data_IF_061630399510
#
_entry.id   IF_061630399510
#
_cell.length_a   1.000
_cell.length_b   1.000
_cell.length_c   1.000
_cell.angle_alpha   90.00
_cell.angle_beta   90.00
_cell.angle_gamma   90.00
#
_symmetry.space_group_name_H-M   'P 1'
#
loop_
_entity.id
_entity.type
_entity.pdbx_description
1 polymer ?
#
# COMPACT_ATOMS: atom_id res chain seq x y z
N UNK A 1 22.39 7.02 9.91
CA UNK A 1 22.45 6.01 9.13
C UNK A 1 21.89 6.52 7.65
N UNK A 2 22.19 5.83 6.72
CA UNK A 2 21.43 6.24 5.31
C UNK A 2 20.62 4.99 4.97
N UNK A 3 19.73 5.72 4.95
CA UNK A 3 18.58 4.68 4.21
C UNK A 3 17.98 5.42 2.52
N UNK A 4 17.62 4.20 1.37
CA UNK A 4 17.23 4.61 0.32
C UNK A 4 15.98 3.85 0.53
N UNK A 5 14.86 4.54 0.32
CA UNK A 5 13.48 3.85 -0.02
C UNK A 5 13.67 3.63 -1.72
N UNK A 6 12.70 3.01 -2.13
CA UNK A 6 12.67 2.48 -3.65
C UNK A 6 11.16 2.15 -3.83
N UNK A 7 10.45 3.07 -4.31
CA UNK A 7 9.11 2.78 -5.02
C UNK A 7 9.03 2.90 -6.39
N UNK A 8 7.56 2.31 -6.95
CA UNK A 8 7.46 2.79 -8.03
C UNK A 8 7.01 3.91 -8.50
N UNK A 9 6.20 4.39 -7.70
CA UNK A 9 5.23 5.49 -7.86
C UNK A 9 5.13 6.34 -6.84
N UNK A 10 5.00 7.13 -6.66
CA UNK A 10 4.42 8.56 -5.20
C UNK A 10 3.37 8.46 -5.94
N UNK A 11 1.81 7.63 -5.88
CA UNK A 11 0.66 7.99 -6.45
C UNK A 11 -0.17 7.67 -5.27
N UNK A 12 -1.80 7.89 -5.53
CA UNK A 12 -2.38 7.72 -4.33
C UNK A 12 -2.81 6.71 -3.74
N UNK A 13 -2.62 5.93 -2.65
CA UNK A 13 -2.42 4.27 -2.35
C UNK A 13 -1.80 4.80 -0.67
N UNK A 14 -2.33 3.45 0.38
CA UNK A 14 -2.29 3.20 1.40
C UNK A 14 -0.46 3.44 1.69
N UNK A 15 -0.08 2.64 0.55
CA UNK A 15 1.79 2.14 0.56
C UNK A 15 2.67 3.10 0.05
N UNK A 16 1.97 4.38 -0.75
CA UNK A 16 2.85 5.41 -0.91
C UNK A 16 2.71 6.15 0.37
N UNK A 17 1.48 6.42 0.68
CA UNK A 17 1.40 6.90 2.37
C UNK A 17 1.90 6.82 3.20
N UNK A 18 1.97 5.51 3.43
CA UNK A 18 3.07 4.98 4.39
C UNK A 18 4.54 4.86 4.13
N UNK A 19 5.06 4.89 3.29
CA UNK A 19 6.38 5.12 2.45
C UNK A 19 7.01 6.63 2.80
N UNK A 20 5.91 7.71 3.15
CA UNK A 20 6.01 9.03 3.16
C UNK A 20 6.33 9.03 5.03
N UNK A 21 5.27 8.49 5.49
CA UNK A 21 5.20 8.09 7.23
C UNK A 21 6.59 7.90 7.44
N UNK A 22 6.97 6.45 7.04
CA UNK A 22 8.51 5.91 7.27
C UNK A 22 9.60 7.02 7.05
N UNK A 23 9.26 7.54 5.90
CA UNK A 23 10.60 8.45 5.17
C UNK A 23 11.10 9.41 6.43
N UNK A 24 9.98 10.50 6.58
CA UNK A 24 9.68 11.26 7.64
C UNK A 24 9.96 11.24 9.08
N UNK A 25 9.60 9.63 9.58
CA UNK A 25 9.95 9.44 10.59
C UNK A 25 11.33 9.31 11.08
N UNK A 26 11.93 8.57 9.89
CA UNK A 26 13.32 8.03 10.00
C UNK A 26 14.38 9.25 9.98
N UNK A 27 14.03 10.47 9.05
CA UNK A 27 14.33 11.85 9.33
C UNK A 27 14.63 12.62 10.69
N UNK A 28 13.40 12.43 11.25
CA UNK A 28 13.46 12.77 12.34
C UNK A 28 14.11 12.27 13.02
N UNK A 29 14.43 10.64 13.13
CA UNK A 29 15.17 10.51 14.28
C UNK A 29 16.93 10.41 13.48
N UNK A 30 16.93 11.61 12.76
CA UNK A 30 18.34 12.17 12.62
C UNK A 30 18.57 10.59 11.00
N UNK A 31 18.33 9.87 10.50
CA UNK A 31 18.38 9.38 9.51
C UNK A 31 18.68 10.24 8.14
N UNK A 32 19.45 10.05 7.50
CA UNK A 32 19.95 10.20 6.18
C UNK A 32 19.00 9.49 4.91
N UNK A 33 17.96 9.89 4.98
CA UNK A 33 16.74 9.56 3.67
C UNK A 33 16.84 9.58 2.74
N UNK A 34 16.51 9.09 1.51
CA UNK A 34 16.29 9.39 0.25
C UNK A 34 15.21 8.27 -0.38
N UNK A 35 14.32 8.74 -1.14
CA UNK A 35 13.17 8.00 -1.81
C UNK A 35 13.68 7.92 -3.40
N UNK A 36 13.56 7.35 -3.85
CA UNK A 36 13.74 6.95 -5.25
C UNK A 36 12.27 6.29 -5.94
N UNK A 37 11.91 7.38 -6.69
CA UNK A 37 10.92 6.84 -7.35
C UNK A 37 10.89 6.63 -9.03
N UNK A 38 10.77 5.56 -9.55
CA UNK A 38 11.20 5.10 -10.71
C UNK A 38 10.40 5.67 -11.75
N UNK A 39 8.66 5.91 -11.90
CA UNK A 39 7.44 6.30 -12.69
C UNK A 39 7.96 7.81 -12.21
N UNK A 40 7.62 8.31 -13.65
CA UNK A 40 6.96 10.18 -13.59
C UNK A 40 5.80 10.28 -13.03
N UNK A 41 4.92 9.18 -12.61
CA UNK A 41 3.87 9.30 -11.68
C UNK A 41 3.96 9.80 -10.12
N UNK A 42 3.41 11.30 -9.46
CA UNK A 42 3.12 11.54 -8.68
C UNK A 42 1.87 12.10 -8.08
N UNK A 43 1.33 12.31 -6.83
CA UNK A 43 0.43 13.31 -6.40
C UNK A 43 1.04 14.20 -5.34
N UNK A 44 1.14 15.40 -5.91
CA UNK A 44 1.85 16.60 -5.35
C UNK A 44 1.25 16.89 -3.91
N UNK A 45 0.47 16.57 -3.42
CA UNK A 45 -0.21 16.29 -1.36
C UNK A 45 1.20 15.51 -1.56
N UNK A 46 1.74 14.61 -1.55
CA UNK A 46 2.40 13.02 -0.94
C UNK A 46 3.66 14.05 -0.97
N UNK A 47 4.45 14.41 -2.08
CA UNK A 47 5.32 15.47 -2.23
C UNK A 47 5.70 16.30 -1.33
N UNK A 48 4.48 17.34 -0.97
CA UNK A 48 4.19 18.07 -0.07
C UNK A 48 4.57 17.55 1.52
N UNK A 49 4.46 17.08 1.57
CA UNK A 49 3.98 15.90 2.87
C UNK A 49 5.30 15.26 3.09
N UNK A 50 6.33 15.13 2.30
CA UNK A 50 7.49 14.90 2.56
C UNK A 50 8.50 15.65 3.56
N UNK A 51 9.07 15.50 4.33
CA UNK A 51 9.48 16.41 5.39
C UNK A 51 11.17 17.21 4.28
N UNK A 52 11.15 18.03 4.75
CA UNK A 52 12.44 18.86 3.34
C UNK A 52 14.13 17.81 3.38
N UNK A 53 14.04 17.50 4.71
CA UNK A 53 15.27 16.79 4.89
C UNK A 53 15.24 15.21 3.91
N UNK A 54 14.15 15.11 3.28
CA UNK A 54 14.12 13.73 2.92
C UNK A 54 14.74 13.85 0.97
N UNK A 55 15.54 13.55 0.71
CA UNK A 55 16.09 14.00 -0.65
C UNK A 55 15.22 12.66 -1.36
N UNK A 56 14.36 13.58 -2.17
CA UNK A 56 13.16 12.90 -3.33
C UNK A 56 14.06 12.87 -4.31
N UNK A 57 13.84 11.59 -5.08
CA UNK A 57 14.45 11.53 -6.65
C UNK A 57 13.43 10.73 -7.30
N UNK A 58 13.16 11.25 -8.89
CA UNK A 58 12.27 10.51 -9.37
C UNK A 58 13.38 10.85 -10.79
N UNK A 59 13.12 9.22 -11.07
CA UNK A 59 13.70 8.66 -11.92
C UNK A 59 13.04 8.82 -13.63
N UNK A 60 11.83 9.33 -13.42
CA UNK A 60 11.17 10.03 -14.77
C UNK A 60 10.83 8.95 -16.05
N UNK A 61 10.50 7.17 -15.36
CA UNK A 61 10.33 6.46 -16.62
C UNK A 61 8.72 6.54 -16.72
N UNK A 62 8.23 6.76 -17.90
CA UNK A 62 7.26 6.71 -18.52
C UNK A 62 6.77 4.95 -17.88
N UNK A 63 5.14 5.52 -17.60
CA UNK A 63 4.98 4.33 -17.41
C UNK A 63 4.33 2.84 -18.63
N UNK A 64 4.63 1.63 -18.37
CA UNK A 64 4.55 1.45 -19.91
C UNK A 64 6.08 1.06 -20.39
N UNK A 65 6.78 2.13 -20.16
CA UNK A 65 8.03 1.89 -21.22
C UNK A 65 8.99 0.72 -20.91
N UNK A 66 9.42 0.23 -21.70
CA UNK A 66 10.45 -0.75 -21.77
C UNK A 66 11.76 -0.79 -21.48
N UNK A 67 11.98 0.81 -22.22
CA UNK A 67 13.43 1.23 -21.71
C UNK A 67 14.08 0.83 -20.32
N UNK A 68 15.12 0.42 -20.21
CA UNK A 68 16.21 -0.19 -19.33
C UNK A 68 17.12 1.34 -18.69
N UNK A 69 17.20 2.40 -19.20
CA UNK A 69 17.86 3.73 -18.60
C UNK A 69 17.47 3.65 -17.27
N UNK A 70 16.25 3.56 -16.41
CA UNK A 70 16.21 4.31 -15.55
C UNK A 70 17.34 2.97 -14.37
N UNK A 71 17.47 1.90 -15.00
CA UNK A 71 17.94 0.79 -13.72
C UNK A 71 19.20 1.12 -13.79
N UNK A 72 19.92 1.61 -15.15
CA UNK A 72 21.29 2.12 -14.99
C UNK A 72 21.73 3.34 -14.17
N UNK A 73 20.15 4.34 -14.57
CA UNK A 73 20.51 5.65 -13.81
C UNK A 73 19.94 5.20 -11.86
N UNK A 74 19.45 4.36 -11.65
CA UNK A 74 19.26 3.91 -9.93
C UNK A 74 20.29 3.23 -9.54
N UNK A 75 20.94 2.57 -10.48
CA UNK A 75 21.89 1.59 -9.63
C UNK A 75 23.08 2.68 -9.81
N UNK A 76 23.67 3.94 -10.60
CA UNK A 76 24.86 5.02 -10.46
C UNK A 76 24.37 5.62 -9.34
N UNK A 77 23.28 6.18 -8.70
CA UNK A 77 22.62 7.02 -7.76
C UNK A 77 22.67 6.04 -6.17
N UNK A 78 22.34 4.41 -6.66
CA UNK A 78 22.88 3.93 -5.02
C UNK A 78 24.74 3.78 -4.51
N UNK A 79 25.13 3.81 -6.10
CA UNK A 79 26.49 3.14 -5.59
C UNK A 79 26.98 4.72 -5.29
N UNK A 80 26.56 6.17 -5.82
CA UNK A 80 27.12 7.55 -5.43
C UNK A 80 26.77 7.81 -3.94
N UNK A 81 25.59 7.20 -3.69
CA UNK A 81 24.90 7.86 -2.19
C UNK A 81 25.46 6.54 -1.36
N UNK A 82 25.88 5.53 -1.61
CA UNK A 82 26.51 4.39 -0.70
C UNK A 82 25.73 4.04 0.69
N UNK A 83 24.16 3.86 0.62
CA UNK A 83 23.40 3.82 1.35
C UNK A 83 23.82 2.44 2.42
N UNK A 84 23.52 2.57 3.70
CA UNK A 84 23.57 1.62 4.27
C UNK A 84 22.56 0.43 4.02
N UNK A 85 21.31 1.00 4.12
CA UNK A 85 20.37 -0.09 3.92
C UNK A 85 19.47 0.49 2.00
N UNK A 86 18.94 -0.29 1.53
CA UNK A 86 18.13 -0.26 0.72
C UNK A 86 16.64 -0.91 0.58
N UNK A 87 15.88 -0.02 0.86
CA UNK A 87 14.27 -0.67 1.48
C UNK A 87 13.72 -0.51 0.22
N UNK A 88 13.20 -1.40 -0.10
CA UNK A 88 12.30 -1.94 -1.03
C UNK A 88 10.89 -2.20 -0.82
N UNK A 89 10.29 -1.35 -1.07
CA UNK A 89 8.25 -1.73 -0.69
C UNK A 89 7.53 -2.66 -1.91
N UNK A 90 8.39 -3.23 -3.03
CA UNK A 90 7.66 -4.13 -3.94
C UNK A 90 8.96 -5.47 -4.10
N UNK A 91 8.94 -6.37 -4.15
CA UNK A 91 9.69 -8.00 -4.29
C UNK A 91 10.15 -7.33 -5.90
N UNK A 92 9.39 -7.06 -6.81
CA UNK A 92 10.02 -7.14 -8.17
C UNK A 92 10.81 -6.16 -8.41
N UNK A 93 11.35 -4.96 -7.58
CA UNK A 93 12.32 -4.16 -7.64
C UNK A 93 13.70 -4.74 -7.02
N UNK A 94 14.14 -5.96 -6.26
CA UNK A 94 15.18 -6.38 -6.42
C UNK A 94 16.34 -7.11 -7.29
N UNK A 95 15.28 -6.99 -8.41
CA UNK A 95 15.92 -7.56 -10.22
C UNK A 95 16.45 -6.25 -10.53
N UNK A 96 16.27 -4.73 -9.91
CA UNK A 96 16.82 -3.55 -10.56
C UNK A 96 18.51 -3.39 -9.72
N UNK A 97 18.28 -3.75 -8.86
CA UNK A 97 19.15 -3.65 -8.03
C UNK A 97 20.67 -4.18 -8.19
N UNK A 98 21.78 -4.08 -8.73
CA UNK A 98 22.53 -4.62 -9.13
C UNK A 98 24.11 -4.91 -8.16
N UNK A 99 24.48 -5.98 -8.39
CA UNK A 99 25.87 -6.47 -8.22
C UNK A 99 26.27 -6.86 -6.35
N UNK A 100 26.43 -7.80 -5.94
CA UNK A 100 26.85 -8.48 -4.46
C UNK A 100 26.23 -7.68 -3.47
N UNK A 101 27.32 -6.68 -3.13
CA UNK A 101 27.53 -5.49 -2.30
C UNK A 101 26.36 -4.52 -2.24
N UNK A 102 25.51 -4.12 -3.09
CA UNK A 102 24.46 -3.39 -2.93
C UNK A 102 23.32 -3.81 -2.44
N UNK A 103 23.25 -5.46 -2.76
CA UNK A 103 22.18 -6.61 -2.74
C UNK A 103 22.20 -7.47 -1.59
N UNK A 104 23.43 -7.18 -1.03
CA UNK A 104 23.60 -7.31 0.48
C UNK A 104 22.56 -6.72 1.67
N UNK A 105 22.60 -5.68 1.43
CA UNK A 105 22.27 -4.01 1.87
C UNK A 105 20.50 -4.21 1.63
N UNK A 106 19.61 -4.73 1.01
CA UNK A 106 18.54 -4.75 0.56
C UNK A 106 17.44 -5.29 1.65
N UNK A 107 16.39 -5.00 2.29
CA UNK A 107 15.50 -5.44 2.77
C UNK A 107 14.17 -5.02 2.03
N UNK A 108 13.03 -5.71 2.24
CA UNK A 108 11.47 -5.89 1.64
C UNK A 108 10.92 -6.08 2.75
N UNK A 109 9.81 -4.96 2.13
CA UNK A 109 8.43 -4.93 2.93
C UNK A 109 7.40 -5.65 2.19
N UNK A 110 6.55 -6.83 2.14
CA UNK A 110 5.47 -7.53 1.62
C UNK A 110 3.91 -7.10 1.83
N UNK A 111 3.61 -5.72 1.30
CA UNK A 111 2.47 -5.46 2.01
C UNK A 111 1.24 -6.29 1.34
N UNK A 112 1.41 -7.04 0.39
CA UNK A 112 0.29 -8.19 0.14
C UNK A 112 1.68 -9.38 -0.29
N UNK A 113 0.86 -10.49 -0.61
CA UNK A 113 1.84 -11.40 -1.50
C UNK A 113 1.36 -11.67 -2.90
N UNK A 114 2.19 -11.00 -3.85
CA UNK A 114 1.83 -11.04 -5.14
C UNK A 114 2.23 -12.08 -5.69
N UNK A 115 1.37 -12.85 -6.68
CA UNK A 115 1.11 -14.12 -7.59
C UNK A 115 2.88 -14.42 -8.24
N UNK A 116 3.71 -13.81 -8.06
CA UNK A 116 5.23 -13.91 -8.55
C UNK A 116 6.08 -14.46 -8.29
N UNK A 117 6.18 -14.60 -6.43
CA UNK A 117 7.02 -15.12 -5.37
C UNK A 117 6.92 -16.72 -5.74
N UNK A 118 8.37 -16.83 -5.97
CA UNK A 118 8.35 -18.44 -5.84
C UNK A 118 9.72 -18.91 -4.63
N UNK A 119 9.36 -19.95 -4.59
CA UNK A 119 10.53 -20.77 -3.94
C UNK A 119 11.90 -21.35 -4.82
N UNK A 120 13.11 -21.71 -4.69
CA UNK A 120 13.80 -22.05 -5.34
C UNK A 120 13.56 -23.34 -5.60
N UNK A 121 12.33 -23.58 -6.70
CA UNK A 121 12.62 -24.98 -7.53
C UNK A 121 13.52 -25.18 -8.38
N UNK A 122 14.00 -26.22 -8.36
CA UNK A 122 15.44 -26.61 -9.04
C UNK A 122 15.55 -26.27 -10.84
N UNK A 123 16.68 -25.66 -10.40
CA UNK A 123 17.89 -24.73 -11.70
C UNK A 123 17.40 -25.22 -12.88
N UNK A 124 16.75 -26.15 -13.40
CA UNK A 124 16.17 -27.37 -14.75
C UNK A 124 14.97 -26.56 -14.40
N UNK A 125 13.52 -26.20 -13.66
CA UNK A 125 12.71 -25.62 -14.02
C UNK A 125 12.67 -23.83 -14.38
N UNK A 126 13.89 -23.02 -13.73
CA UNK A 126 13.83 -21.82 -13.91
C UNK A 126 14.32 -21.49 -15.17
N UNK A 127 15.79 -22.79 -16.04
CA UNK A 127 15.63 -22.62 -17.67
C UNK A 127 14.67 -22.80 -18.30
N UNK A 128 14.25 -23.33 -18.01
CA UNK A 128 12.58 -24.04 -18.87
C UNK A 128 11.78 -22.79 -18.80
N UNK A 129 11.50 -22.29 -17.71
CA UNK A 129 10.58 -20.86 -18.12
C UNK A 129 11.42 -19.64 -18.63
N UNK A 130 12.47 -19.46 -18.32
CA UNK A 130 12.82 -18.69 -19.10
C UNK A 130 13.05 -18.50 -20.89
N UNK A 131 13.28 -19.59 -20.99
CA UNK A 131 12.99 -19.76 -22.63
C UNK A 131 11.45 -19.46 -23.41
N UNK A 132 10.43 -19.70 -22.65
CA UNK A 132 9.26 -19.66 -22.61
C UNK A 132 8.65 -17.91 -22.76
N UNK A 133 9.22 -17.18 -21.72
CA UNK A 133 9.23 -15.97 -21.03
C UNK A 133 10.34 -14.64 -21.86
N UNK A 134 9.70 -14.22 -23.37
CA UNK A 134 10.83 -13.49 -24.21
C UNK A 134 11.17 -12.15 -23.03
N UNK A 135 11.01 -11.97 -21.98
CA UNK A 135 10.71 -11.03 -21.12
C UNK A 135 11.83 -11.06 -19.93
N UNK A 136 12.94 -11.40 -20.12
CA UNK A 136 13.86 -11.30 -18.38
C UNK A 136 13.62 -10.22 -17.81
N UNK A 137 13.08 -8.80 -18.08
CA UNK A 137 13.44 -8.20 -17.66
C UNK A 137 12.55 -7.60 -16.91
N UNK A 138 11.24 -8.13 -16.38
CA UNK A 138 10.39 -7.68 -16.03
C UNK A 138 8.99 -9.06 -15.58
N UNK A 139 10.22 -10.19 -15.19
CA UNK A 139 9.69 -11.63 -14.44
C UNK A 139 9.53 -10.96 -12.54
N UNK A 140 8.05 -11.29 -12.54
CA UNK A 140 7.64 -10.72 -11.34
C UNK A 140 7.99 -12.18 -10.35
N UNK A 141 9.13 -12.70 -11.16
CA UNK A 141 9.60 -13.82 -10.22
C UNK A 141 10.41 -13.71 -9.29
N UNK A 142 10.78 -13.55 -7.94
CA UNK A 142 11.76 -13.02 -7.40
C UNK A 142 12.23 -14.47 -6.17
N UNK A 143 13.14 -14.66 -6.12
CA UNK A 143 13.93 -16.05 -5.60
C UNK A 143 13.99 -15.38 -3.67
N UNK A 144 13.39 -14.87 -3.11
CA UNK A 144 13.17 -14.93 -1.67
C UNK A 144 14.08 -15.45 -0.97
N UNK A 145 14.66 -16.21 -1.09
CA UNK A 145 16.33 -16.59 -0.80
C UNK A 145 17.35 -15.95 -0.34
N UNK A 146 16.92 -15.20 -1.79
CA UNK A 146 18.30 -14.18 -1.64
C UNK A 146 18.13 -12.62 -1.23
N UNK A 147 17.17 -12.39 -0.50
CA UNK A 147 16.81 -11.39 -0.45
C UNK A 147 17.42 -11.42 1.46
N UNK A 148 18.23 -10.72 2.14
CA UNK A 148 18.85 -10.90 3.32
C UNK A 148 17.50 -10.89 4.25
N UNK A 149 16.59 -9.52 4.18
CA UNK A 149 16.14 -9.30 5.01
C UNK A 149 14.23 -9.23 4.42
N UNK A 150 13.34 -9.93 5.26
CA UNK A 150 12.04 -9.71 4.68
C UNK A 150 11.36 -9.38 6.02
N UNK A 151 10.29 -8.54 5.90
CA UNK A 151 9.02 -7.70 6.23
C UNK A 151 8.11 -8.38 5.65
N UNK A 152 6.92 -8.44 7.07
CA UNK A 152 5.69 -8.44 6.06
C UNK A 152 4.66 -7.64 7.45
N UNK A 153 4.07 -7.55 6.78
CA UNK A 153 3.32 -6.40 7.53
C UNK A 153 1.94 -6.82 9.21
N UNK A 154 1.71 -8.16 8.44
CA UNK A 154 0.86 -9.02 9.36
C UNK A 154 1.39 -10.02 9.72
N UNK A 155 1.02 -10.72 10.67
CA UNK A 155 1.18 -12.18 11.01
C UNK A 155 0.83 -13.27 10.24
N UNK A 156 -0.37 -12.29 9.45
CA UNK A 156 -1.51 -13.72 8.47
C UNK A 156 -0.55 -13.34 7.20
N UNK A 157 0.04 -12.67 6.59
CA UNK A 157 1.33 -12.43 5.43
C UNK A 157 2.38 -13.01 6.14
N UNK A 158 2.85 -13.61 7.04
CA UNK A 158 3.88 -13.67 7.10
C UNK A 158 3.83 -15.16 7.53
N UNK A 159 2.96 -15.83 8.01
CA UNK A 159 2.42 -17.44 7.77
C UNK A 159 2.19 -17.09 6.37
N UNK A 160 1.92 -17.13 5.73
CA UNK A 160 1.14 -17.15 4.08
C UNK A 160 2.59 -17.21 3.61
N UNK A 161 3.58 -16.45 3.90
CA UNK A 161 4.41 -16.66 2.98
C UNK A 161 5.70 -17.77 3.57
N UNK A 162 5.70 -17.80 4.78
CA UNK A 162 6.28 -18.96 5.30
C UNK A 162 5.29 -21.14 4.75
N UNK A 163 4.05 -20.80 5.00
CA UNK A 163 3.41 -21.68 4.69
C UNK A 163 3.55 -22.37 3.12
N UNK A 164 3.74 -21.08 2.04
CA UNK A 164 3.50 -21.49 0.77
C UNK A 164 4.75 -21.51 0.20
N UNK A 165 6.12 -20.72 0.87
CA UNK A 165 7.31 -20.32 0.18
C UNK A 165 8.44 -20.87 0.88
N UNK A 166 8.11 -21.14 2.43
CA UNK A 166 9.24 -21.62 3.11
C UNK A 166 10.06 -20.24 3.56
N UNK A 167 9.66 -19.03 3.84
CA UNK A 167 10.56 -18.00 3.60
C UNK A 167 10.03 -17.11 5.10
N UNK A 168 10.82 -17.06 6.08
CA UNK A 168 11.37 -16.61 7.06
C UNK A 168 11.15 -14.67 7.01
N UNK A 169 10.35 -14.08 7.84
CA UNK A 169 10.19 -13.09 7.46
C UNK A 169 9.59 -12.31 9.27
N UNK A 170 10.31 -10.84 9.46
CA UNK A 170 9.42 -10.14 10.87
C UNK A 170 8.49 -9.37 10.49
N UNK A 171 7.65 -9.80 11.30
CA UNK A 171 6.66 -8.82 11.24
C UNK A 171 6.86 -7.48 12.00
N UNK A 172 6.65 -6.19 11.07
CA UNK A 172 6.07 -4.95 11.24
C UNK A 172 5.32 -4.05 10.77
N UNK A 173 3.79 -4.10 11.47
CA UNK A 173 2.91 -3.47 10.98
C UNK A 173 2.83 -2.06 10.75
N UNK A 174 2.40 -1.53 9.65
CA UNK A 174 2.31 -0.67 8.82
C UNK A 174 1.88 0.63 10.50
N UNK A 175 2.49 1.56 10.06
CA UNK A 175 2.56 2.61 11.49
C UNK A 175 1.54 4.21 10.71
N UNK A 176 0.82 4.50 11.74
CA UNK A 176 0.37 5.52 11.32
C UNK A 176 0.55 6.98 12.14
N UNK A 177 0.71 8.25 12.05
CA UNK A 177 0.83 9.44 12.26
C UNK A 177 -0.57 9.53 13.32
N UNK A 178 -0.65 9.16 14.30
CA UNK A 178 -1.88 9.17 15.13
C UNK A 178 -2.29 10.90 15.56
N UNK A 179 -1.28 11.70 16.08
CA UNK A 179 -1.60 12.65 16.36
C UNK A 179 -2.00 13.92 15.28
N UNK A 180 -2.16 13.47 14.20
CA UNK A 180 -3.39 14.05 13.14
C UNK A 180 -4.45 13.97 13.56
N UNK A 181 -5.02 13.07 14.11
CA UNK A 181 -6.63 12.27 14.05
C UNK A 181 -7.38 13.08 16.05
N UNK A 182 -8.19 14.15 15.09
CA UNK A 182 -8.74 14.19 16.31
C UNK A 182 -9.76 13.46 17.46
N UNK A 183 -9.32 12.88 18.36
CA UNK A 183 -10.59 12.30 19.48
C UNK A 183 -11.51 13.50 19.94
N UNK A 184 -12.93 12.47 19.70
CA UNK A 184 -14.03 13.45 20.21
C UNK A 184 -14.61 12.00 21.23
N UNK A 185 -15.21 12.65 22.32
CA UNK A 185 -16.49 11.76 22.84
C UNK A 185 -17.64 11.24 22.27
N UNK A 186 -18.15 9.89 21.92
CA UNK A 186 -19.35 10.03 21.91
C UNK A 186 -20.12 10.06 22.59
N UNK A 187 -21.23 10.38 22.17
CA UNK A 187 -22.44 10.01 22.24
C UNK A 187 -23.35 9.05 21.59
N UNK A 188 -24.19 7.98 22.19
CA UNK A 188 -25.40 7.34 21.13
C UNK A 188 -25.73 8.17 19.98
N UNK A 189 -26.02 8.26 19.10
CA UNK A 189 -26.76 9.06 18.17
C UNK A 189 -27.84 9.13 18.54
N UNK A 190 -29.04 10.36 18.35
CA UNK A 190 -30.72 10.32 18.67
C UNK A 190 -31.37 10.26 17.38
N UNK A 191 -30.46 9.73 16.16
CA UNK A 191 -31.23 9.78 15.05
C UNK A 191 -30.57 8.82 13.86
N UNK A 192 -30.38 9.01 12.75
CA UNK A 192 -29.82 8.52 11.76
C UNK A 192 -28.23 8.46 11.87
N UNK A 193 -27.85 7.30 11.85
CA UNK A 193 -26.48 7.00 11.77
C UNK A 193 -25.69 7.54 10.89
N UNK A 194 -24.56 8.14 10.67
CA UNK A 194 -23.85 8.66 9.90
C UNK A 194 -22.59 7.56 10.01
N UNK A 195 -22.10 6.94 8.79
CA UNK A 195 -21.67 5.41 8.30
C UNK A 195 -20.27 6.19 7.23
N UNK A 196 -19.01 6.12 7.59
CA UNK A 196 -18.09 6.40 6.34
C UNK A 196 -17.27 5.00 5.96
N UNK A 197 -16.97 5.40 4.57
CA UNK A 197 -15.99 4.15 4.42
C UNK A 197 -14.68 5.06 3.29
N UNK A 198 -13.40 5.10 4.10
CA UNK A 198 -12.45 5.53 3.14
C UNK A 198 -11.62 4.15 2.68
N UNK A 199 -11.72 4.13 1.10
CA UNK A 199 -10.65 3.72 0.61
C UNK A 199 -10.83 3.41 -1.22
N UNK A 200 -9.73 2.81 -1.66
CA UNK A 200 -10.14 2.93 -3.14
C UNK A 200 -11.74 1.91 -3.61
N UNK A 201 -12.38 2.88 -4.82
CA UNK A 201 -13.95 2.38 -4.98
C UNK A 201 -13.22 1.11 -5.63
N UNK A 202 -12.95 0.09 -5.14
CA UNK A 202 -12.87 -1.36 -6.14
C UNK A 202 -13.57 -2.39 -4.98
N UNK A 203 -14.87 -2.74 -5.65
CA UNK A 203 -16.11 -3.24 -4.78
C UNK A 203 -15.72 -4.96 -4.90
N UNK A 204 -15.14 -5.25 -5.80
CA UNK A 204 -14.58 -6.72 -5.51
C UNK A 204 -13.78 -7.04 -4.88
N UNK A 205 -13.06 -5.93 -4.12
CA UNK A 205 -12.12 -6.46 -3.60
C UNK A 205 -12.21 -5.64 -1.71
N UNK A 206 -12.93 -4.21 -1.76
CA UNK A 206 -13.56 -3.28 -0.82
C UNK A 206 -15.21 -3.52 -0.74
N UNK A 207 -15.84 -4.18 -0.83
CA UNK A 207 -17.03 -4.63 -0.92
C UNK A 207 -17.86 -3.19 -0.52
N UNK A 208 -17.79 -2.19 -1.48
CA UNK A 208 -18.54 -1.33 -1.50
C UNK A 208 -19.87 -1.36 -1.73
N UNK A 209 -20.49 -2.03 -2.28
CA UNK A 209 -21.46 -2.44 -3.07
C UNK A 209 -22.41 -3.44 -2.09
N UNK A 210 -21.59 -4.12 -1.18
CA UNK A 210 -22.19 -4.81 0.11
C UNK A 210 -22.90 -3.44 1.05
N UNK A 211 -22.42 -2.55 1.45
CA UNK A 211 -22.72 -1.51 2.46
C UNK A 211 -23.70 -0.88 1.94
N UNK A 212 -23.61 -0.63 0.46
CA UNK A 212 -24.93 0.23 -0.37
C UNK A 212 -26.09 -0.46 0.33
N UNK A 213 -26.00 -2.19 -0.29
CA UNK A 213 -27.13 -2.73 -0.38
C UNK A 213 -27.67 -2.66 1.67
N UNK A 214 -26.46 -3.08 2.11
CA UNK A 214 -26.99 -2.71 3.82
C UNK A 214 -27.60 -1.64 4.09
N UNK A 215 -26.86 -0.61 3.34
CA UNK A 215 -27.91 0.88 3.69
C UNK A 215 -29.42 0.77 3.16
N UNK A 216 -29.38 0.30 2.08
CA UNK A 216 -30.43 0.44 1.07
C UNK A 216 -31.90 -0.34 1.79
N UNK A 217 -31.49 -1.68 2.76
CA UNK A 217 -32.07 -2.73 3.66
C UNK A 217 -33.04 -1.68 4.75
N UNK A 218 -31.50 -0.86 5.31
CA UNK A 218 -31.97 -0.06 6.46
C UNK A 218 -33.46 1.53 6.05
N UNK A 219 -33.49 1.60 4.90
CA UNK A 219 -34.41 2.36 4.51
C UNK A 219 -34.18 3.80 5.00
N UNK A 220 -32.63 4.35 5.19
CA UNK A 220 -32.17 5.66 5.29
C UNK A 220 -32.40 5.86 6.52
N UNK A 221 -32.31 4.69 7.93
CA UNK A 221 -32.17 5.23 8.61
C UNK A 221 -30.45 4.85 9.48
N UNK A 222 -30.13 4.93 8.40
CA UNK A 222 -28.15 5.15 7.79
C UNK A 222 -27.75 6.11 7.06
N UNK A 223 -27.06 6.96 7.04
CA UNK A 223 -26.51 7.99 5.91
C UNK A 223 -25.35 7.59 5.69
N UNK A 224 -24.32 6.99 4.48
CA UNK A 224 -23.31 6.36 4.14
C UNK A 224 -22.22 7.17 2.99
N UNK A 225 -21.35 7.68 3.33
CA UNK A 225 -20.28 8.58 3.16
C UNK A 225 -18.75 7.86 2.23
N UNK A 226 -18.84 7.39 1.33
CA UNK A 226 -17.63 6.92 0.26
C UNK A 226 -16.84 8.00 0.31
N UNK A 227 -15.78 7.91 0.51
CA UNK A 227 -14.02 8.62 0.39
C UNK A 227 -13.17 7.69 -0.22
N UNK A 228 -13.09 8.36 -1.91
CA UNK A 228 -12.13 7.83 -2.49
C UNK A 228 -12.21 7.72 -3.59
N UNK A 229 -11.46 7.16 -4.99
CA UNK A 229 -12.21 6.85 -6.17
C UNK A 229 -11.52 5.72 -6.43
N UNK A 230 -11.71 5.30 -7.72
CA UNK A 230 -11.70 3.64 -8.17
C UNK A 230 -12.12 3.57 -9.99
N UNK A 231 -12.21 2.58 -9.74
CA UNK A 231 -12.70 1.39 -11.32
C UNK A 231 -14.04 1.28 -10.66
N UNK A 232 -14.32 1.00 -10.27
CA UNK A 232 -16.15 0.87 -9.80
C UNK A 232 -16.92 2.10 -8.99
N UNK A 233 -16.79 3.57 -9.70
CA UNK A 233 -17.31 4.62 -9.39
C UNK A 233 -18.65 4.23 -9.91
N UNK A 234 -18.99 4.03 -11.35
CA UNK A 234 -20.04 4.65 -12.15
C UNK A 234 -20.77 2.93 -11.90
N UNK A 235 -20.09 1.78 -11.51
CA UNK A 235 -21.04 0.57 -11.21
C UNK A 235 -21.65 1.17 -9.66
N UNK A 236 -20.85 2.02 -8.78
CA UNK A 236 -21.66 2.00 -7.37
C UNK A 236 -22.37 2.83 -7.40
N UNK A 237 -22.53 4.18 -8.09
CA UNK A 237 -23.50 5.19 -8.58
C UNK A 237 -24.42 4.48 -9.14
N UNK A 238 -24.22 3.59 -10.38
CA UNK A 238 -25.83 2.89 -10.61
C UNK A 238 -26.35 2.07 -10.15
N UNK A 239 -25.58 1.38 -9.04
CA UNK A 239 -26.14 0.06 -7.98
C UNK A 239 -27.09 1.18 -6.80
N UNK A 240 -26.55 2.59 -6.52
CA UNK A 240 -27.23 3.23 -5.91
C UNK A 240 -28.40 4.14 -6.08
N UNK A 241 -28.66 4.29 -7.55
CA UNK A 241 -29.77 4.58 -8.19
C UNK A 241 -30.62 3.66 -8.46
N UNK A 242 -30.44 2.23 -8.82
CA UNK A 242 -31.13 0.98 -8.79
C UNK A 242 -31.63 1.01 -7.70
N UNK A 243 -31.33 1.13 -6.10
CA UNK A 243 -31.74 0.64 -4.87
C UNK A 243 -32.54 2.27 -4.27
N UNK A 244 -32.71 2.82 -5.12
CA UNK A 244 -33.49 4.22 -4.55
C UNK A 244 -32.30 4.62 -3.09
N UNK A 245 -31.39 4.97 -3.16
CA UNK A 245 -30.64 5.04 -2.07
C UNK A 245 -29.62 6.36 -2.05
N UNK A 246 -30.07 7.12 -3.54
CA UNK A 246 -29.35 8.28 -3.20
C UNK A 246 -29.22 9.61 -2.53
N UNK A 247 -30.20 9.97 -1.49
CA UNK A 247 -30.51 10.38 -0.81
C UNK A 247 -29.86 10.44 0.48
N UNK A 248 -29.23 8.73 0.44
CA UNK A 248 -28.47 8.45 2.33
C UNK A 248 -27.03 7.87 1.75
N UNK A 249 -26.78 7.89 0.25
CA UNK A 249 -25.62 6.92 -0.18
C UNK A 249 -24.86 8.50 -0.92
N UNK A 250 -23.71 8.89 -0.37
CA UNK A 250 -23.08 9.40 -1.19
C UNK A 250 -21.47 9.58 -1.62
N UNK A 251 -21.21 9.97 -2.37
CA UNK A 251 -19.69 9.67 -3.30
C UNK A 251 -18.83 11.36 -2.88
N UNK A 252 -17.95 11.48 -1.70
CA UNK A 252 -17.20 12.42 -1.72
C UNK A 252 -15.82 12.42 -3.11
N UNK A 253 -15.77 11.60 -3.37
CA UNK A 253 -14.60 11.66 -4.55
C UNK A 253 -13.42 11.32 -3.59
N UNK A 254 -12.18 11.78 -4.57
CA UNK A 254 -10.82 11.70 -3.22
C UNK A 254 -10.44 13.04 -2.16
N UNK A 255 -10.25 12.53 -1.03
CA UNK A 255 -10.13 13.43 0.04
C UNK A 255 -8.71 13.76 0.40
N UNK A 256 -7.85 14.41 0.90
CA UNK A 256 -6.46 14.49 1.50
C UNK A 256 -6.52 13.82 2.65
N UNK A 257 -5.39 13.13 3.56
CA UNK A 257 -5.24 12.60 4.48
C UNK A 257 -5.69 13.59 5.78
N UNK A 258 -5.13 14.29 5.42
CA UNK A 258 -5.54 15.70 6.89
C UNK A 258 -7.14 15.96 6.75
N UNK A 259 -7.85 16.19 6.01
CA UNK A 259 -9.51 15.79 5.36
C UNK A 259 -9.89 14.95 6.52
N UNK A 260 -9.43 13.56 5.97
CA UNK A 260 -9.87 12.39 6.69
C UNK A 260 -9.66 12.20 7.93
N UNK A 261 -8.35 12.72 8.48
CA UNK A 261 -8.10 12.83 10.05
C UNK A 261 -8.73 13.68 10.38
N UNK A 262 -8.97 15.02 10.10
CA UNK A 262 -9.67 16.04 10.75
C UNK A 262 -11.39 15.69 10.70
N UNK A 263 -12.54 14.90 9.85
CA UNK A 263 -13.51 14.57 9.62
C UNK A 263 -13.96 13.06 10.11
N UNK A 264 -13.18 12.49 10.40
CA UNK A 264 -13.33 10.70 10.89
C UNK A 264 -14.30 11.00 11.65
N UNK A 265 -13.83 11.94 13.15
CA UNK A 265 -14.87 11.89 13.88
C UNK A 265 -16.43 12.65 13.97
N UNK A 266 -16.14 12.85 12.81
CA UNK A 266 -17.80 13.62 12.29
C UNK A 266 -19.21 12.28 12.06
N UNK A 267 -18.65 11.40 12.08
CA UNK A 267 -18.77 10.07 11.78
C UNK A 267 -19.26 9.02 13.11
N UNK A 268 -20.13 8.39 13.02
CA UNK A 268 -20.42 7.58 14.40
C UNK A 268 -20.17 6.12 13.85
N UNK A 269 -19.41 5.78 12.77
CA UNK A 269 -19.02 4.32 12.49
C UNK A 269 -18.48 4.48 11.42
N UNK A 270 -17.40 3.88 10.95
CA UNK A 270 -16.26 3.46 10.15
C UNK A 270 -16.30 2.30 9.81
N UNK A 271 -16.50 1.73 8.57
CA UNK A 271 -16.97 0.53 8.26
C UNK A 271 -16.36 0.24 6.95
N UNK A 272 -16.01 -1.15 6.85
CA UNK A 272 -14.84 -1.32 6.09
C UNK A 272 -15.37 -3.42 5.66
N UNK A 273 -16.20 -3.41 4.84
CA UNK A 273 -16.63 -4.62 4.52
C UNK A 273 -15.98 -5.08 3.32
N UNK A 274 -14.32 -5.46 3.47
CA UNK A 274 -13.44 -5.61 2.20
C UNK A 274 -13.57 -7.21 2.46
N UNK A 275 -14.15 -7.91 1.13
CA UNK A 275 -13.64 -9.24 -0.06
C UNK A 275 -12.47 -9.87 0.94
N UNK A 276 -11.22 -9.23 0.63
CA UNK A 276 -10.35 -9.52 0.18
C UNK A 276 -8.88 -8.51 0.93
N UNK A 277 -9.62 -9.34 2.20
CA UNK A 277 -8.48 -8.70 3.57
C UNK A 277 -7.80 -9.78 3.74
N UNK A 278 -6.28 -9.56 2.64
CA UNK A 278 -4.80 -9.89 3.06
C UNK A 278 -4.60 -9.65 4.28
N UNK A 279 -5.22 -9.02 4.74
CA UNK A 279 -5.00 -8.11 6.38
C UNK A 279 -6.51 -7.94 7.29
N UNK A 280 -6.44 -8.70 8.46
CA UNK A 280 -7.59 -7.79 9.12
C UNK A 280 -7.06 -7.24 10.19
N UNK A 281 -7.17 -5.71 9.91
CA UNK A 281 -7.19 -4.86 10.35
C UNK A 281 -7.33 -5.22 11.79
N UNK A 282 -7.08 -5.17 13.18
CA UNK A 282 -7.30 -5.66 14.35
C UNK A 282 -8.18 -4.36 14.90
N UNK A 283 -9.21 -5.49 15.13
CA UNK A 283 -10.71 -4.88 16.13
C UNK A 283 -10.51 -4.84 17.41
N UNK A 284 -11.14 -4.09 18.24
CA UNK A 284 -11.14 -4.30 19.70
C UNK A 284 -11.60 -5.05 19.84
N UNK A 285 -12.35 -5.70 18.83
CA UNK A 285 -13.60 -7.29 19.51
C UNK A 285 -12.90 -8.57 18.76
N UNK A 286 -11.84 -8.32 18.14
CA UNK A 286 -11.06 -9.17 17.71
C UNK A 286 -10.47 -10.21 19.33
N UNK A 287 -11.23 -11.60 19.06
CA UNK A 287 -10.70 -11.94 20.30
C UNK A 287 -8.88 -12.63 20.78
N UNK A 288 -8.57 -11.91 21.52
CA UNK A 288 -6.75 -11.97 22.01
C UNK A 288 -6.87 -13.44 22.06
N UNK A 289 -5.67 -13.41 20.67
CA UNK A 289 -5.10 -14.75 20.53
C UNK A 289 -4.21 -14.83 22.25
N UNK A 290 -4.31 -15.66 22.62
CA UNK A 290 -3.01 -15.45 23.77
C UNK A 290 -2.41 -16.67 23.11
#
# INVERSE_FOLDING_TARGET
MKVTHIFWSLGFGGIETMLVNIANAQAEAGSEVSVLIINELYEQSLVNSLDKRVNLVFLNRKKGAITPWFIVRLNRILERSKPDVIHLHRSDLYHFVWGKKLKSKVCITLHALSKGLVRREGVMHIVWRKIKKRSVLYSNVVDMDRIPHVFTISEVVQKTLYDNYGVESTVVCNGIVTSCFVSRPKTMPKGQLRVVMVSRLEHDKKGQDLLIRAAAALQGTVTVDFIGIGSSMEYLKQLTAELHAETYVHFLGKQTQDYVAAHLTDYDLFVQPSRCLLYTSPSPRDPKTS
#
